data_IF_943917640116
#
_entry.id   IF_943917640116
#
_cell.length_a   1.000
_cell.length_b   1.000
_cell.length_c   1.000
_cell.angle_alpha   90.00
_cell.angle_beta   90.00
_cell.angle_gamma   90.00
#
_symmetry.space_group_name_H-M   'P 1'
#
loop_
_entity.id
_entity.type
_entity.pdbx_description
1 polymer ?
#
# COMPACT_ATOMS: atom_id res chain seq x y z
N UNK A 1 -14.22 -46.39 -61.80
CA UNK A 1 -14.80 -46.24 -60.37
C UNK A 1 -14.68 -47.87 -59.88
N UNK A 2 -13.46 -48.28 -59.15
CA UNK A 2 -14.29 -49.19 -57.65
C UNK A 2 -13.88 -49.09 -56.66
N UNK A 3 -14.29 -48.97 -55.67
CA UNK A 3 -14.54 -49.54 -54.34
C UNK A 3 -14.89 -49.14 -53.10
N UNK A 4 -15.47 -50.16 -52.60
CA UNK A 4 -15.71 -50.43 -51.05
C UNK A 4 -15.91 -51.82 -50.66
N UNK A 5 -15.05 -51.92 -49.47
CA UNK A 5 -14.76 -53.14 -49.25
C UNK A 5 -14.44 -52.81 -47.67
N UNK A 6 -14.71 -53.71 -46.67
CA UNK A 6 -15.41 -54.23 -45.11
C UNK A 6 -13.82 -53.57 -44.04
N UNK A 7 -14.45 -54.05 -42.85
CA UNK A 7 -13.21 -53.88 -41.54
C UNK A 7 -12.66 -54.75 -41.51
N UNK A 8 -11.15 -54.21 -40.87
CA UNK A 8 -10.36 -55.39 -39.69
C UNK A 8 -9.93 -54.74 -38.87
N UNK A 9 -10.08 -54.99 -37.49
CA UNK A 9 -9.62 -55.34 -36.05
C UNK A 9 -8.13 -55.30 -35.85
N UNK A 10 -7.18 -54.81 -35.71
CA UNK A 10 -5.96 -55.18 -34.73
C UNK A 10 -5.87 -54.49 -33.37
N UNK A 11 -5.54 -55.47 -32.66
CA UNK A 11 -5.23 -55.06 -31.40
C UNK A 11 -3.64 -54.95 -30.88
N UNK A 12 -3.44 -54.16 -30.27
CA UNK A 12 -1.51 -53.91 -30.21
C UNK A 12 -1.67 -53.44 -28.77
N UNK A 13 -1.61 -54.67 -27.74
CA UNK A 13 -0.60 -54.45 -26.03
C UNK A 13 1.01 -54.32 -26.67
N UNK A 14 1.71 -53.64 -26.02
CA UNK A 14 2.25 -53.54 -25.71
C UNK A 14 3.25 -53.47 -24.38
N UNK A 15 3.07 -54.35 -22.96
CA UNK A 15 3.96 -54.90 -22.55
C UNK A 15 4.94 -53.62 -21.56
N UNK A 16 4.54 -53.75 -20.42
CA UNK A 16 5.99 -53.18 -19.73
C UNK A 16 6.91 -54.54 -19.35
N UNK A 17 8.18 -53.59 -19.21
CA UNK A 17 9.00 -54.22 -19.11
C UNK A 17 9.59 -53.42 -17.89
N UNK A 18 10.68 -54.50 -16.80
CA UNK A 18 11.10 -53.57 -15.80
C UNK A 18 12.92 -53.55 -16.13
N UNK A 19 13.60 -52.57 -16.17
CA UNK A 19 14.91 -52.21 -16.42
C UNK A 19 15.54 -52.57 -15.14
N UNK A 20 16.10 -53.76 -14.61
CA UNK A 20 16.75 -53.71 -13.42
C UNK A 20 18.45 -53.22 -14.03
N UNK A 21 18.81 -52.50 -13.28
CA UNK A 21 20.47 -51.44 -13.48
C UNK A 21 20.89 -51.79 -11.91
N UNK A 22 21.72 -53.23 -12.16
CA UNK A 22 22.64 -53.38 -10.56
C UNK A 22 23.41 -52.30 -10.77
N UNK A 23 24.05 -51.43 -9.86
CA UNK A 23 24.79 -49.84 -9.49
C UNK A 23 25.68 -50.78 -8.46
N UNK A 24 26.95 -51.28 -8.70
CA UNK A 24 28.04 -51.82 -8.01
C UNK A 24 28.17 -50.26 -6.87
N UNK A 25 28.40 -50.42 -5.41
CA UNK A 25 28.90 -49.53 -4.62
C UNK A 25 30.21 -49.11 -5.06
N UNK A 26 30.42 -47.75 -5.22
CA UNK A 26 31.50 -46.78 -4.81
C UNK A 26 31.19 -45.91 -3.65
N UNK A 27 31.78 -46.16 -2.52
CA UNK A 27 31.42 -45.07 -1.52
C UNK A 27 32.24 -44.08 -1.82
N UNK A 28 31.70 -42.50 -2.29
CA UNK A 28 32.38 -41.42 -2.49
C UNK A 28 31.45 -40.68 -1.55
N UNK A 29 32.28 -40.05 -0.22
CA UNK A 29 31.47 -39.24 0.41
C UNK A 29 31.28 -38.07 -0.12
N UNK A 30 29.81 -37.67 0.37
CA UNK A 30 28.90 -36.26 -0.04
C UNK A 30 30.21 -34.93 0.26
N UNK A 31 30.59 -34.07 -0.52
CA UNK A 31 30.84 -32.86 -0.13
C UNK A 31 29.75 -32.27 0.65
N UNK A 32 29.46 -31.93 2.09
CA UNK A 32 29.23 -31.26 2.82
C UNK A 32 28.61 -30.18 2.29
N UNK A 33 27.40 -29.75 2.12
CA UNK A 33 26.74 -28.28 1.60
C UNK A 33 27.03 -27.55 2.78
N UNK A 34 28.04 -26.08 1.99
CA UNK A 34 28.81 -25.24 2.81
C UNK A 34 27.61 -24.93 3.88
N UNK A 35 27.60 -25.48 5.19
CA UNK A 35 26.95 -24.64 6.28
C UNK A 35 26.16 -23.07 5.81
N UNK A 36 24.84 -22.80 5.24
CA UNK A 36 24.53 -21.29 5.12
C UNK A 36 25.09 -20.81 6.30
N UNK A 37 26.07 -20.14 6.55
CA UNK A 37 26.74 -19.18 7.01
C UNK A 37 25.38 -18.04 7.16
N UNK A 38 24.29 -18.46 8.01
CA UNK A 38 23.44 -17.36 8.67
C UNK A 38 24.36 -15.58 8.30
N UNK A 39 23.73 -15.33 6.95
CA UNK A 39 24.26 -13.33 7.10
C UNK A 39 23.18 -12.72 8.17
N UNK A 40 23.50 -12.83 9.27
CA UNK A 40 23.08 -12.23 10.53
C UNK A 40 23.38 -10.59 10.43
N UNK A 41 22.08 -10.18 8.99
CA UNK A 41 22.10 -8.46 8.82
C UNK A 41 21.47 -8.34 10.08
N UNK A 42 22.46 -7.39 10.79
CA UNK A 42 21.80 -6.47 12.38
C UNK A 42 20.57 -5.93 12.10
N UNK A 43 19.58 -5.86 11.42
CA UNK A 43 18.77 -4.53 10.46
C UNK A 43 17.35 -5.56 10.59
N UNK A 44 17.03 -6.82 10.70
CA UNK A 44 15.78 -7.28 10.18
C UNK A 44 14.60 -7.32 10.98
N UNK A 45 13.92 -6.82 10.42
CA UNK A 45 12.85 -5.94 10.86
C UNK A 45 11.82 -7.75 11.01
N UNK A 46 11.07 -7.29 12.16
CA UNK A 46 10.37 -8.43 12.80
C UNK A 46 9.01 -8.87 12.07
N UNK A 47 8.81 -10.15 11.50
CA UNK A 47 7.86 -10.12 10.79
C UNK A 47 6.72 -10.07 11.59
N UNK A 48 5.08 -9.81 11.22
CA UNK A 48 4.00 -9.29 12.30
C UNK A 48 3.39 -10.80 12.97
N UNK A 49 2.93 -10.37 13.81
CA UNK A 49 1.86 -12.01 14.38
C UNK A 49 0.49 -11.28 13.89
N UNK A 50 -0.18 -12.63 14.15
CA UNK A 50 -1.39 -12.12 13.93
C UNK A 50 -2.19 -12.16 14.76
N UNK A 51 -3.43 -12.24 14.21
CA UNK A 51 -4.44 -12.36 15.35
C UNK A 51 -5.81 -12.67 14.82
N UNK A 52 -5.77 -14.36 14.92
CA UNK A 52 -6.54 -15.38 14.94
C UNK A 52 -8.08 -14.92 15.38
N UNK A 53 -8.04 -14.05 16.44
CA UNK A 53 -9.33 -13.50 17.36
C UNK A 53 -10.06 -12.40 16.26
N UNK A 54 -9.76 -11.78 15.25
CA UNK A 54 -10.10 -10.82 14.05
C UNK A 54 -10.27 -11.63 12.90
N UNK A 55 -9.93 -13.24 12.66
CA UNK A 55 -9.33 -13.37 11.51
C UNK A 55 -8.65 -13.64 10.22
N UNK A 56 -7.54 -13.39 11.26
CA UNK A 56 -5.86 -13.14 10.16
C UNK A 56 -5.29 -14.74 10.46
N UNK A 57 -5.20 -14.64 9.44
CA UNK A 57 -4.22 -16.33 8.95
C UNK A 57 -3.38 -16.20 7.96
N UNK A 58 -2.09 -16.81 8.29
CA UNK A 58 -0.70 -16.62 8.02
C UNK A 58 -0.94 -17.96 6.23
N UNK A 59 -0.12 -16.81 5.28
CA UNK A 59 -0.14 -17.54 4.04
C UNK A 59 1.15 -19.01 4.43
N UNK A 60 1.26 -19.98 3.63
CA UNK A 60 2.80 -20.52 3.72
C UNK A 60 3.95 -19.15 3.18
N UNK A 61 5.15 -19.72 3.81
CA UNK A 61 6.00 -19.10 3.48
C UNK A 61 6.20 -17.64 3.67
N UNK A 62 4.49 -16.74 3.73
CA UNK A 62 4.62 -15.20 3.71
C UNK A 62 5.56 -14.59 4.22
N UNK A 63 6.38 -14.72 5.68
CA UNK A 63 7.38 -14.02 5.81
C UNK A 63 8.92 -13.93 4.95
N UNK A 64 8.84 -15.27 4.32
CA UNK A 64 10.24 -14.92 3.49
C UNK A 64 10.03 -14.93 2.21
N UNK A 65 8.52 -14.91 1.77
CA UNK A 65 7.95 -13.76 0.54
C UNK A 65 8.00 -12.38 0.62
N UNK A 66 7.78 -12.34 2.12
CA UNK A 66 7.81 -10.97 1.85
C UNK A 66 9.39 -9.96 1.57
N UNK A 67 10.21 -11.38 2.17
CA UNK A 67 11.93 -10.65 2.20
C UNK A 67 12.04 -10.72 0.40
N UNK A 68 11.67 -11.86 -0.14
CA UNK A 68 12.27 -11.99 -1.46
C UNK A 68 11.43 -10.48 -2.34
N UNK A 69 10.43 -10.31 -1.99
CA UNK A 69 9.34 -9.11 -2.56
C UNK A 69 10.35 -7.60 -2.37
N UNK A 70 11.04 -7.66 -1.01
CA UNK A 70 11.70 -5.99 -0.94
C UNK A 70 12.85 -6.14 -1.29
N UNK A 71 13.58 -7.26 -2.07
CA UNK A 71 14.70 -7.37 -2.67
C UNK A 71 14.70 -7.35 -3.93
N UNK A 72 13.52 -7.73 -4.47
CA UNK A 72 13.18 -6.94 -5.89
C UNK A 72 12.78 -6.22 -6.09
N UNK A 73 12.01 -5.13 -5.59
CA UNK A 73 11.48 -3.80 -5.85
C UNK A 73 13.13 -2.90 -5.01
N UNK A 74 13.78 -3.58 -4.37
CA UNK A 74 15.41 -3.08 -4.05
C UNK A 74 16.04 -2.85 -5.16
N UNK A 75 15.96 -4.14 -5.96
CA UNK A 75 17.03 -4.39 -7.01
C UNK A 75 16.75 -2.98 -8.08
N UNK A 76 15.20 -3.28 -8.16
CA UNK A 76 14.85 -2.42 -9.50
C UNK A 76 14.76 -0.60 -8.73
N UNK A 77 14.45 -0.20 -7.84
CA UNK A 77 15.04 0.98 -7.50
C UNK A 77 16.15 1.28 -7.20
N UNK A 78 17.36 0.59 -7.63
CA UNK A 78 18.73 0.81 -7.41
C UNK A 78 19.14 1.09 -8.66
N UNK A 79 18.67 0.12 -9.62
CA UNK A 79 18.56 0.25 -11.27
C UNK A 79 18.04 1.12 -11.25
N UNK A 80 17.11 1.60 -11.48
CA UNK A 80 16.15 2.58 -12.18
C UNK A 80 16.89 4.11 -11.56
N UNK A 81 17.32 4.01 -10.28
CA UNK A 81 17.72 5.49 -10.21
C UNK A 81 19.83 5.65 -9.77
N UNK A 82 20.17 4.66 -10.51
CA UNK A 82 21.55 4.47 -10.63
C UNK A 82 22.13 6.16 -10.77
N UNK A 83 21.35 6.67 -11.39
CA UNK A 83 21.56 8.25 -11.39
C UNK A 83 20.44 8.95 -10.97
N UNK A 84 21.13 9.93 -9.75
CA UNK A 84 20.23 10.88 -9.86
C UNK A 84 19.59 10.42 -8.24
N UNK A 85 18.14 11.52 -7.95
CA UNK A 85 17.20 10.87 -6.50
C UNK A 85 16.79 9.62 -6.39
N UNK A 86 16.86 8.90 -5.79
CA UNK A 86 15.95 7.69 -5.65
C UNK A 86 14.82 8.21 -5.23
N UNK A 87 13.56 7.82 -6.19
CA UNK A 87 11.69 7.87 -6.11
C UNK A 87 11.35 6.35 -5.14
N UNK A 88 9.94 6.86 -5.10
CA UNK A 88 9.31 5.41 -4.56
C UNK A 88 8.95 4.74 -5.85
N UNK A 89 9.24 3.48 -5.79
CA UNK A 89 8.91 2.12 -6.55
C UNK A 89 7.41 2.53 -7.20
N UNK A 90 6.23 2.19 -6.28
CA UNK A 90 5.14 3.31 -6.57
C UNK A 90 4.86 4.40 -5.71
N UNK A 91 3.86 5.48 -6.64
CA UNK A 91 3.88 6.72 -6.26
C UNK A 91 4.78 7.22 -6.08
N UNK A 92 5.87 7.58 -7.30
CA UNK A 92 6.75 8.64 -7.22
C UNK A 92 6.46 9.60 -7.50
N UNK A 93 5.39 10.08 -8.08
CA UNK A 93 4.92 11.33 -8.81
C UNK A 93 3.84 12.15 -7.33
N UNK A 94 4.44 12.90 -6.72
CA UNK A 94 3.44 13.90 -6.15
C UNK A 94 2.92 15.04 -6.65
N UNK A 95 1.70 15.61 -6.37
CA UNK A 95 0.94 16.51 -6.50
C UNK A 95 0.91 17.52 -5.69
N UNK A 96 1.39 16.88 -4.17
CA UNK A 96 1.70 17.91 -2.81
C UNK A 96 1.63 16.99 -1.92
N UNK A 97 2.28 17.36 -0.81
CA UNK A 97 2.25 17.58 0.58
C UNK A 97 1.98 18.72 1.32
N UNK A 98 0.94 18.62 1.62
CA UNK A 98 0.18 19.80 2.47
C UNK A 98 -0.20 19.65 3.96
N UNK A 99 -0.53 20.65 4.68
CA UNK A 99 -0.75 20.66 6.25
C UNK A 99 -2.01 20.63 6.42
N UNK A 100 -2.59 19.95 7.04
CA UNK A 100 -4.02 19.87 7.49
C UNK A 100 -4.04 19.51 9.37
N UNK A 101 -5.14 19.50 9.45
CA UNK A 101 -6.04 19.22 10.79
C UNK A 101 -6.38 18.17 10.85
N UNK A 102 -6.66 17.06 11.93
CA UNK A 102 -7.45 15.67 12.27
C UNK A 102 -8.45 16.33 13.29
N UNK A 103 -9.34 16.93 13.20
CA UNK A 103 -10.30 17.23 14.28
C UNK A 103 -11.16 15.40 14.81
N UNK A 104 -11.14 14.90 15.54
CA UNK A 104 -11.89 13.97 15.88
C UNK A 104 -12.85 14.21 16.19
N UNK A 105 -14.53 13.91 16.40
CA UNK A 105 -16.02 14.67 16.49
C UNK A 105 -15.91 14.76 17.97
N UNK A 106 -16.43 15.50 18.44
CA UNK A 106 -16.91 15.76 20.02
C UNK A 106 -17.41 14.43 20.47
N UNK A 107 -18.30 13.58 19.87
CA UNK A 107 -18.92 12.82 20.13
C UNK A 107 -18.95 11.60 19.18
N UNK A 108 -18.35 10.27 19.70
CA UNK A 108 -18.39 9.13 19.02
C UNK A 108 -18.84 7.80 20.29
N UNK A 109 -19.00 6.78 19.34
CA UNK A 109 -19.80 5.71 20.11
C UNK A 109 -17.96 5.04 21.06
N UNK A 110 -18.44 4.60 22.25
CA UNK A 110 -17.24 4.02 22.66
C UNK A 110 -16.36 3.29 22.00
N UNK A 111 -17.35 2.60 21.42
CA UNK A 111 -16.16 1.30 20.67
C UNK A 111 -15.66 1.70 19.53
N UNK A 112 -15.86 2.83 19.04
CA UNK A 112 -14.80 3.89 18.10
C UNK A 112 -13.98 4.84 18.63
N UNK A 113 -14.60 5.03 19.81
CA UNK A 113 -13.63 6.31 20.46
C UNK A 113 -11.94 5.53 20.92
N UNK A 114 -10.77 4.67 19.96
CA UNK A 114 -10.08 3.69 20.54
C UNK A 114 -9.05 4.22 20.11
N UNK A 115 -7.38 4.70 20.72
CA UNK A 115 -6.38 4.58 19.60
C UNK A 115 -6.52 6.30 20.05
N UNK A 116 -6.10 7.08 19.11
CA UNK A 116 -5.91 8.11 18.17
C UNK A 116 -6.98 8.98 18.13
N UNK A 117 -8.45 8.43 18.21
CA UNK A 117 -9.74 8.58 18.14
C UNK A 117 -10.31 8.93 19.39
N UNK A 118 -9.56 9.83 20.04
CA UNK A 118 -10.10 10.80 21.23
C UNK A 118 -11.01 11.93 20.98
N UNK A 119 -12.39 11.54 21.81
CA UNK A 119 -13.36 12.61 21.04
C UNK A 119 -12.85 14.47 21.59
N UNK A 120 -13.19 14.78 20.57
CA UNK A 120 -12.65 16.46 20.83
C UNK A 120 -10.71 16.79 20.52
N UNK A 121 -10.04 15.76 19.87
CA UNK A 121 -9.19 15.82 20.09
C UNK A 121 -8.64 16.37 18.48
N UNK A 122 -7.94 17.36 18.47
CA UNK A 122 -7.38 17.72 17.33
C UNK A 122 -5.83 17.37 17.23
N UNK A 123 -5.29 16.69 15.93
CA UNK A 123 -4.19 16.53 15.58
C UNK A 123 -3.70 17.31 14.56
N UNK A 124 -2.38 17.68 14.35
CA UNK A 124 -1.75 18.43 12.96
C UNK A 124 -1.24 17.15 12.39
N UNK A 125 -0.91 17.22 10.74
CA UNK A 125 -0.98 16.27 10.13
C UNK A 125 -0.20 16.84 8.98
N UNK A 126 0.31 15.94 8.14
CA UNK A 126 0.60 15.87 6.63
C UNK A 126 0.47 15.45 5.72
N UNK A 127 -0.50 15.94 4.56
CA UNK A 127 -1.59 15.01 3.55
C UNK A 127 -0.53 14.63 2.48
N UNK A 128 0.47 13.72 1.72
CA UNK A 128 0.73 13.41 0.39
C UNK A 128 -0.24 13.01 -0.64
N UNK A 129 -0.48 13.69 -1.39
CA UNK A 129 -1.29 13.26 -3.00
C UNK A 129 -0.79 12.44 -4.10
N UNK A 130 -0.65 11.55 -4.57
CA UNK A 130 0.00 11.15 -5.42
C UNK A 130 -0.75 10.76 -6.87
N UNK A 131 0.24 10.30 -7.42
CA UNK A 131 0.12 8.98 -8.63
C UNK A 131 0.51 7.67 -8.84
N UNK A 132 -0.43 6.44 -8.74
CA UNK A 132 0.05 5.55 -8.06
C UNK A 132 1.50 4.60 -9.08
N UNK A 133 1.08 4.95 -10.35
CA UNK A 133 1.96 4.21 -11.46
C UNK A 133 4.02 4.50 -11.17
N UNK A 134 4.42 3.83 -11.34
CA UNK A 134 6.11 3.65 -10.82
C UNK A 134 6.59 4.67 -11.68
N UNK A 135 5.93 5.14 -13.11
CA UNK A 135 6.66 6.28 -14.03
C UNK A 135 5.92 7.50 -13.56
N UNK A 136 7.08 8.14 -12.89
CA UNK A 136 7.29 9.68 -12.12
C UNK A 136 7.19 10.71 -13.23
N UNK A 137 7.16 10.50 -14.65
CA UNK A 137 6.92 11.09 -15.95
C UNK A 137 5.86 10.92 -16.42
N UNK A 138 4.54 10.04 -15.95
CA UNK A 138 3.74 10.31 -16.50
C UNK A 138 2.36 11.22 -16.41
N UNK A 139 2.05 11.62 -17.18
CA UNK A 139 1.03 12.86 -17.13
C UNK A 139 -0.07 12.20 -16.66
N UNK A 140 -1.09 13.51 -15.68
CA UNK A 140 -1.46 13.31 -15.08
C UNK A 140 -3.13 13.02 -15.14
N UNK A 141 -3.60 13.14 -16.88
CA UNK A 141 -4.61 12.94 -17.56
C UNK A 141 -4.82 11.58 -18.05
N UNK A 142 -3.77 10.84 -17.77
CA UNK A 142 -3.83 9.36 -17.92
C UNK A 142 -5.00 8.51 -16.71
N UNK A 143 -5.40 8.06 -17.24
CA UNK A 143 -5.33 6.92 -16.19
C UNK A 143 -4.48 6.20 -15.56
N UNK A 144 -5.03 6.58 -13.80
CA UNK A 144 -4.22 5.85 -12.63
C UNK A 144 -4.79 5.40 -11.72
N UNK A 145 -4.06 5.34 -10.41
CA UNK A 145 -4.36 4.93 -9.30
C UNK A 145 -3.99 6.00 -8.40
N UNK A 146 -4.91 6.58 -7.84
CA UNK A 146 -4.58 8.23 -6.98
C UNK A 146 -4.14 7.87 -5.49
N UNK A 147 -3.13 7.97 -4.92
CA UNK A 147 -3.12 7.95 -3.45
C UNK A 147 -2.38 9.09 -2.20
N UNK A 148 -3.57 8.91 -1.40
CA UNK A 148 -3.68 9.84 -0.12
C UNK A 148 -3.13 9.35 0.60
N UNK A 149 -1.73 9.79 1.05
CA UNK A 149 -0.94 9.28 2.61
C UNK A 149 -1.22 10.37 3.26
N UNK A 150 -1.67 10.20 5.02
CA UNK A 150 -2.00 11.11 5.98
C UNK A 150 -0.97 10.40 6.76
N UNK A 151 -0.44 11.37 7.79
CA UNK A 151 0.66 11.69 8.66
C UNK A 151 0.36 12.31 10.01
N UNK A 152 -0.29 11.93 10.63
CA UNK A 152 -0.86 12.36 12.13
C UNK A 152 0.53 12.38 13.22
N UNK A 153 0.70 14.11 13.72
CA UNK A 153 1.60 14.46 14.29
C UNK A 153 1.37 14.26 15.85
N UNK A 154 2.69 14.22 17.07
CA UNK A 154 2.19 14.50 18.15
C UNK A 154 0.94 13.51 18.94
N UNK A 155 1.25 12.06 18.62
CA UNK A 155 0.57 10.62 18.79
C UNK A 155 2.02 9.85 19.86
N UNK A 156 1.20 10.21 21.06
CA UNK A 156 2.19 9.80 21.98
C UNK A 156 1.69 8.47 21.95
N UNK A 157 2.50 7.48 23.29
CA UNK A 157 2.31 6.00 23.31
C UNK A 157 3.30 4.85 22.49
N UNK A 158 3.35 3.77 22.81
CA UNK A 158 4.26 2.36 22.22
C UNK A 158 3.83 2.51 20.94
N UNK A 159 4.72 2.24 20.18
CA UNK A 159 4.41 2.37 18.67
C UNK A 159 4.61 1.03 18.07
N UNK A 160 4.68 0.71 17.12
CA UNK A 160 4.43 -1.00 16.32
C UNK A 160 5.82 -0.89 15.58
N UNK A 161 6.43 0.33 15.02
CA UNK A 161 8.11 0.02 14.49
C UNK A 161 8.55 1.65 15.56
N UNK A 162 10.03 1.42 15.87
CA UNK A 162 10.90 1.95 16.27
C UNK A 162 11.24 3.52 16.08
N UNK A 163 11.23 3.72 14.95
CA UNK A 163 11.79 4.63 14.15
C UNK A 163 11.05 6.32 13.97
N UNK A 164 10.02 5.99 14.36
CA UNK A 164 9.17 7.21 14.32
C UNK A 164 8.19 6.96 15.61
N UNK A 165 8.65 7.57 17.04
CA UNK A 165 7.88 7.37 18.03
C UNK A 165 6.39 8.13 18.52
N UNK A 166 6.46 9.34 17.79
CA UNK A 166 5.10 9.61 17.81
C UNK A 166 4.19 10.48 16.73
N UNK A 167 3.67 9.54 15.70
CA UNK A 167 3.33 9.71 14.58
C UNK A 167 2.33 8.18 14.48
N UNK A 168 0.97 8.40 13.67
CA UNK A 168 0.06 7.77 13.35
C UNK A 168 -0.15 8.09 11.63
N UNK A 169 0.03 6.59 10.99
CA UNK A 169 0.00 7.10 9.50
C UNK A 169 -1.10 6.44 8.80
N UNK A 170 -2.24 6.82 7.99
CA UNK A 170 -2.99 6.31 7.45
C UNK A 170 -2.89 6.38 5.30
N UNK A 171 -2.42 4.69 4.93
CA UNK A 171 -2.33 5.07 3.92
C UNK A 171 -3.34 4.54 2.81
N UNK A 172 -3.91 5.29 1.28
CA UNK A 172 -5.06 4.99 1.08
C UNK A 172 -4.78 5.51 -0.84
N UNK A 173 -5.98 4.53 -1.22
CA UNK A 173 -5.81 4.74 -2.48
C UNK A 173 -7.17 4.70 -3.03
N UNK A 174 -7.84 5.42 -4.60
CA UNK A 174 -9.09 5.62 -4.99
C UNK A 174 -9.58 4.66 -5.25
N UNK A 175 -9.49 3.73 -4.58
CA UNK A 175 -10.30 2.35 -4.87
C UNK A 175 -10.42 1.35 -3.21
N UNK A 176 -12.01 0.92 -3.26
CA UNK A 176 -12.30 -0.16 -1.96
C UNK A 176 -11.27 -1.35 -1.81
N UNK A 177 -10.96 -2.11 -2.88
CA UNK A 177 -10.05 -3.19 -3.12
C UNK A 177 -9.16 -3.33 -3.74
N UNK A 178 -8.11 -3.80 -2.97
CA UNK A 178 -6.26 -4.44 -3.79
C UNK A 178 -6.82 -5.27 -5.11
N UNK A 179 -5.80 -5.22 -5.93
CA UNK A 179 -5.85 -6.09 -6.69
C UNK A 179 -5.13 -7.88 -6.40
N UNK A 180 -4.26 -7.79 -5.54
CA UNK A 180 -3.32 -8.50 -4.91
C UNK A 180 -4.31 -9.23 -3.46
N UNK A 181 -4.46 -10.40 -3.25
CA UNK A 181 -4.93 -10.80 -1.54
C UNK A 181 -3.83 -11.94 -1.27
N UNK A 182 -2.69 -12.66 -2.58
CA UNK A 182 -2.09 -13.78 -2.18
C UNK A 182 -0.62 -13.51 -2.29
N UNK A 183 0.30 -13.84 -1.21
CA UNK A 183 1.70 -13.22 -1.31
C UNK A 183 2.43 -13.76 -2.81
N UNK A 184 1.97 -14.77 -2.95
CA UNK A 184 2.69 -15.91 -4.39
C UNK A 184 2.29 -14.89 -5.59
N UNK A 185 1.11 -14.25 -6.03
CA UNK A 185 0.31 -13.76 -6.70
C UNK A 185 1.26 -12.43 -6.97
N UNK A 186 1.42 -11.58 -6.01
CA UNK A 186 1.85 -10.69 -5.90
C UNK A 186 3.48 -10.38 -5.73
N UNK A 187 4.32 -11.40 -5.32
CA UNK A 187 5.39 -11.67 -5.87
C UNK A 187 5.95 -12.20 -7.17
N UNK A 188 5.10 -12.96 -7.98
CA UNK A 188 5.05 -13.11 -9.28
C UNK A 188 4.82 -11.65 -10.36
N UNK A 189 3.75 -10.75 -9.14
CA UNK A 189 3.54 -9.59 -9.90
C UNK A 189 4.91 -8.78 -10.15
N UNK A 190 5.69 -8.47 -8.70
CA UNK A 190 6.78 -8.01 -8.78
C UNK A 190 7.94 -8.74 -9.59
N UNK A 191 8.26 -9.65 -9.79
CA UNK A 191 8.56 -10.41 -10.47
C UNK A 191 8.76 -9.83 -11.81
N UNK A 192 7.30 -9.98 -12.26
CA UNK A 192 6.69 -9.84 -13.98
C UNK A 192 7.05 -8.09 -14.51
N UNK A 193 6.83 -7.25 -13.70
CA UNK A 193 7.01 -5.79 -13.51
C UNK A 193 7.84 -4.82 -13.43
N UNK A 194 9.32 -5.57 -12.54
CA UNK A 194 10.40 -5.31 -12.69
C UNK A 194 11.08 -6.20 -13.66
N UNK A 195 11.01 -7.07 -14.44
CA UNK A 195 11.45 -7.73 -15.56
C UNK A 195 11.73 -6.20 -16.57
N UNK A 196 12.67 -6.69 -17.21
CA UNK A 196 13.34 -5.42 -18.28
C UNK A 196 12.36 -6.92 -19.85
N UNK A 197 12.49 -8.22 -19.49
CA UNK A 197 11.38 -9.08 -20.31
C UNK A 197 10.52 -8.73 -21.19
N UNK A 198 9.77 -8.04 -21.87
CA UNK A 198 8.43 -7.76 -22.12
C UNK A 198 7.61 -9.09 -22.55
N UNK A 199 7.74 -10.71 -22.07
CA UNK A 199 7.28 -11.57 -22.46
C UNK A 199 6.45 -12.03 -20.41
N UNK A 200 7.61 -11.56 -20.06
CA UNK A 200 7.16 -11.36 -18.22
C UNK A 200 6.11 -10.69 -18.17
N UNK A 201 5.94 -9.14 -18.80
CA UNK A 201 4.73 -8.34 -18.93
C UNK A 201 3.80 -8.54 -19.47
N UNK A 202 3.66 -9.64 -20.38
CA UNK A 202 2.49 -10.24 -20.85
C UNK A 202 1.77 -11.66 -19.79
N UNK A 203 2.76 -12.13 -18.73
CA UNK A 203 2.11 -12.79 -17.38
C UNK A 203 1.45 -11.90 -16.89
N UNK A 204 1.35 -10.95 -16.25
CA UNK A 204 1.06 -10.34 -15.65
C UNK A 204 -0.54 -10.02 -15.26
N UNK A 205 -1.75 -10.70 -16.18
CA UNK A 205 -3.07 -11.06 -16.02
C UNK A 205 -2.99 -12.31 -15.25
N UNK A 206 -2.16 -13.31 -15.56
CA UNK A 206 -2.09 -14.41 -15.29
C UNK A 206 -2.08 -14.19 -13.71
N UNK A 207 -0.96 -13.72 -13.40
CA UNK A 207 -0.08 -13.75 -11.99
C UNK A 207 -1.42 -13.02 -10.82
N UNK A 208 -2.12 -11.85 -11.56
CA UNK A 208 -3.33 -11.55 -11.00
C UNK A 208 -4.24 -12.11 -11.14
N UNK A 209 -4.60 -12.87 -11.92
CA UNK A 209 -5.48 -13.74 -12.21
C UNK A 209 -6.71 -12.93 -12.73
N UNK A 210 -8.16 -13.24 -13.25
CA UNK A 210 -9.17 -12.42 -13.85
C UNK A 210 -9.54 -11.44 -12.28
N UNK A 211 -9.78 -12.00 -11.44
CA UNK A 211 -10.31 -10.71 -10.75
C UNK A 211 -9.55 -9.87 -10.53
N UNK A 212 -8.13 -10.39 -9.89
CA UNK A 212 -7.23 -9.12 -9.45
C UNK A 212 -6.99 -8.22 -10.88
N UNK A 213 -6.95 -8.72 -11.92
CA UNK A 213 -6.80 -7.75 -13.52
C UNK A 213 -8.30 -6.93 -13.58
N UNK A 214 -9.15 -7.43 -13.60
CA UNK A 214 -10.21 -6.48 -13.09
C UNK A 214 -10.30 -5.55 -12.16
N UNK A 215 -10.04 -5.77 -10.95
CA UNK A 215 -9.96 -4.38 -10.04
C UNK A 215 -8.33 -4.02 -10.46
N UNK A 216 -7.71 -4.34 -11.10
CA UNK A 216 -6.36 -3.43 -10.93
C UNK A 216 -6.59 -2.56 -12.46
N UNK A 217 -7.38 -3.13 -13.68
CA UNK A 217 -8.09 -1.75 -14.89
C UNK A 217 -9.29 -0.79 -14.14
N UNK A 218 -10.25 -1.53 -12.48
CA UNK A 218 -11.32 -0.45 -12.12
C UNK A 218 -10.80 0.72 -11.32
N UNK A 219 -9.25 0.67 -10.39
CA UNK A 219 -8.44 1.25 -10.05
C UNK A 219 -7.54 2.35 -10.69
N UNK A 220 -7.55 2.33 -11.90
CA UNK A 220 -7.09 3.32 -13.50
C UNK A 220 -8.34 4.19 -13.41
N UNK A 221 -8.46 5.05 -12.83
CA UNK A 221 -9.61 6.57 -13.18
C UNK A 221 -8.36 7.32 -13.37
N UNK A 222 -9.59 8.61 -13.83
CA UNK A 222 -9.22 9.92 -13.81
C UNK A 222 -10.07 10.87 -12.56
N UNK A 223 -9.30 11.77 -12.30
CA UNK A 223 -10.10 12.58 -11.11
C UNK A 223 -9.62 13.85 -11.18
N UNK A 224 -10.67 14.86 -11.37
CA UNK A 224 -10.24 16.35 -11.40
C UNK A 224 -9.14 17.29 -10.52
N UNK A 225 -9.59 16.79 -9.31
CA UNK A 225 -8.85 17.52 -8.07
C UNK A 225 -8.58 16.56 -7.17
N UNK A 226 -7.30 15.74 -6.62
CA UNK A 226 -7.06 15.06 -5.14
C UNK A 226 -7.82 15.80 -4.24
N UNK A 227 -8.45 17.14 -3.72
CA UNK A 227 -9.00 17.10 -2.55
C UNK A 227 -10.83 16.68 -2.35
N UNK A 228 -11.30 16.58 -4.30
CA UNK A 228 -12.43 16.03 -3.93
C UNK A 228 -12.78 14.43 -4.86
N UNK A 229 -11.58 14.13 -4.13
CA UNK A 229 -11.69 12.33 -4.85
C UNK A 229 -11.65 11.65 -3.47
N UNK A 230 -12.74 10.19 -3.43
CA UNK A 230 -12.73 9.32 -2.08
C UNK A 230 -11.80 8.81 -2.60
N UNK A 231 -11.01 8.33 -1.04
CA UNK A 231 -9.99 7.01 -1.23
C UNK A 231 -9.89 5.95 0.54
N UNK A 232 -9.75 4.78 0.20
CA UNK A 232 -9.71 4.00 1.06
C UNK A 232 -8.83 3.40 1.40
N UNK A 233 -8.56 2.50 2.84
CA UNK A 233 -7.35 1.72 2.97
C UNK A 233 -7.10 0.67 2.18
N UNK A 234 -8.30 0.33 1.76
CA UNK A 234 -8.23 -1.25 0.62
C UNK A 234 -8.32 -2.71 1.72
N UNK A 235 -7.34 -2.47 2.73
CA UNK A 235 -7.43 -3.68 3.56
C UNK A 235 -7.58 -3.08 4.99
N UNK A 236 -7.73 -4.13 5.74
CA UNK A 236 -8.41 -3.79 7.35
C UNK A 236 -7.07 -3.40 8.44
N UNK A 237 -7.89 -3.19 9.12
CA UNK A 237 -6.85 -2.87 10.59
C UNK A 237 -7.96 -2.91 11.98
N UNK A 238 -6.57 -3.21 12.95
CA UNK A 238 -7.51 -3.20 14.24
C UNK A 238 -7.92 -2.14 14.56
N UNK A 239 -9.03 -2.05 15.42
CA UNK A 239 -9.59 -0.90 16.65
C UNK A 239 -9.50 -1.30 17.71
N UNK A 240 -9.27 -0.69 18.80
CA UNK A 240 -8.95 -0.87 20.50
C UNK A 240 -7.93 -2.27 20.93
N UNK A 241 -7.90 -2.32 22.12
CA UNK A 241 -7.10 -3.48 22.19
C UNK A 241 -8.02 -4.88 23.12
N UNK A 242 -7.35 -5.85 23.90
CA UNK A 242 -8.15 -6.88 24.55
C UNK A 242 -9.05 -7.73 23.66
N UNK A 243 -10.72 -8.15 24.01
CA UNK A 243 -11.12 -8.92 24.09
C UNK A 243 -12.24 -8.11 22.97
N UNK A 244 -12.53 -6.83 22.95
CA UNK A 244 -13.02 -5.52 22.60
C UNK A 244 -12.82 -5.13 21.22
N UNK A 245 -11.28 -5.25 20.86
CA UNK A 245 -10.90 -5.07 19.44
C UNK A 245 -11.38 -5.41 18.43
N UNK A 246 -11.50 -4.94 17.11
CA UNK A 246 -12.65 -5.41 16.10
C UNK A 246 -11.76 -4.68 15.08
N UNK A 247 -11.92 -5.63 13.68
CA UNK A 247 -11.53 -5.31 12.58
C UNK A 247 -12.02 -4.12 11.48
N UNK A 248 -11.82 -2.66 11.42
CA UNK A 248 -12.40 -1.88 10.75
C UNK A 248 -11.19 -1.76 8.89
N UNK A 249 -11.85 -0.60 8.25
CA UNK A 249 -11.40 -0.05 6.97
C UNK A 249 -11.25 1.32 7.22
N UNK A 250 -10.29 2.25 7.28
CA UNK A 250 -10.18 3.72 6.64
C UNK A 250 -10.96 3.87 5.49
N UNK A 251 -11.11 5.73 5.32
CA UNK A 251 -11.87 6.07 3.89
C UNK A 251 -11.83 7.48 4.41
N UNK A 252 -11.49 8.29 3.74
CA UNK A 252 -11.39 9.79 2.95
C UNK A 252 -12.25 10.16 1.91
N UNK A 253 -12.95 11.23 2.17
CA UNK A 253 -13.85 11.48 1.15
C UNK A 253 -13.72 13.62 0.97
N UNK A 254 -14.27 13.97 0.07
CA UNK A 254 -14.46 15.36 0.23
C UNK A 254 -15.68 15.67 1.19
N UNK A 255 -15.92 16.67 1.86
CA UNK A 255 -17.22 16.67 2.76
C UNK A 255 -18.18 17.44 1.80
N UNK A 256 -17.78 17.73 0.38
CA UNK A 256 -18.99 18.43 -0.15
C UNK A 256 -18.93 17.75 -1.53
N UNK A 257 -20.39 17.24 -1.98
CA UNK A 257 -20.06 16.10 -3.65
C UNK A 257 -19.84 16.95 -4.56
N UNK A 258 -19.49 18.42 -4.41
CA UNK A 258 -19.12 19.05 -5.95
C UNK A 258 -17.99 18.66 -6.53
N UNK A 259 -17.96 18.71 -7.73
CA UNK A 259 -16.75 18.16 -8.53
C UNK A 259 -16.52 19.05 -9.54
N UNK A 260 -15.34 19.25 -9.31
CA UNK A 260 -14.27 20.35 -10.49
C UNK A 260 -14.48 19.25 -11.85
N UNK A 261 -15.10 20.27 -12.83
CA UNK A 261 -14.73 19.45 -14.36
C UNK A 261 -13.15 19.12 -14.66
N UNK A 262 -13.06 18.36 -15.48
CA UNK A 262 -11.62 18.39 -15.99
C UNK A 262 -10.93 19.28 -16.73
N UNK A 263 -9.88 20.26 -16.97
CA UNK A 263 -9.62 21.01 -17.28
C UNK A 263 -10.14 20.52 -18.99
N UNK A 264 -10.34 21.49 -20.19
CA UNK A 264 -10.60 20.95 -21.97
C UNK A 264 -8.66 20.60 -22.17
N UNK A 265 -7.91 21.25 -21.82
CA UNK A 265 -6.57 21.27 -22.26
C UNK A 265 -5.68 20.95 -21.07
N UNK A 266 -5.64 19.98 -20.28
CA UNK A 266 -5.30 19.68 -18.75
C UNK A 266 -2.95 19.80 -18.95
N UNK A 267 -2.68 20.37 -18.04
CA UNK A 267 -1.65 20.17 -18.29
C UNK A 267 -0.56 19.08 -18.09
N UNK A 268 0.25 19.03 -18.25
CA UNK A 268 1.38 17.66 -17.81
C UNK A 268 1.00 17.19 -16.35
N UNK A 269 1.10 18.15 -15.22
CA UNK A 269 0.72 18.19 -13.72
C UNK A 269 -0.40 18.68 -13.65
N UNK A 270 -1.78 18.40 -13.99
CA UNK A 270 -2.80 19.10 -13.65
C UNK A 270 -3.49 19.13 -12.59
N UNK A 271 -3.00 17.86 -11.82
CA UNK A 271 -4.00 17.33 -10.52
C UNK A 271 -2.76 18.26 -9.30
N UNK A 272 -1.39 18.36 -9.65
CA UNK A 272 -0.67 19.22 -8.66
C UNK A 272 -1.19 21.07 -9.05
N UNK A 273 -1.68 21.41 -10.20
CA UNK A 273 -2.24 22.86 -10.42
C UNK A 273 -3.48 23.11 -9.71
N UNK A 274 -4.64 21.87 -10.16
CA UNK A 274 -5.62 21.93 -9.31
C UNK A 274 -5.67 22.02 -7.70
N UNK A 275 -4.74 21.42 -7.49
CA UNK A 275 -4.48 21.36 -5.53
C UNK A 275 -3.57 22.40 -5.59
N UNK A 276 -2.73 23.15 -5.95
CA UNK A 276 -2.46 24.21 -5.70
C UNK A 276 -3.24 25.54 -5.83
N UNK A 277 -4.16 26.05 -6.80
CA UNK A 277 -5.44 26.97 -7.14
C UNK A 277 -6.20 26.53 -6.00
N UNK A 278 -6.42 25.45 -5.45
CA UNK A 278 -7.45 25.08 -4.43
C UNK A 278 -7.42 25.76 -3.47
N UNK A 279 -6.04 25.32 -2.65
CA UNK A 279 -5.06 26.03 -1.12
C UNK A 279 -4.93 27.00 -1.28
N UNK A 280 -4.71 27.98 -2.78
CA UNK A 280 -4.13 29.24 -2.43
C UNK A 280 -5.64 29.96 -2.56
N UNK A 281 -7.01 29.42 -2.55
CA UNK A 281 -8.10 30.34 -2.42
C UNK A 281 -9.19 30.15 -1.25
N UNK A 282 -8.69 29.19 -0.77
CA UNK A 282 -9.33 28.87 1.03
C UNK A 282 -9.01 27.25 0.98
N UNK A 283 -9.81 26.98 2.22
CA UNK A 283 -9.67 25.82 2.71
C UNK A 283 -9.97 24.57 1.90
N UNK A 284 -9.80 23.27 2.74
CA UNK A 284 -10.39 21.56 1.43
C UNK A 284 -10.75 21.76 3.13
N UNK A 285 -11.92 20.48 2.92
CA UNK A 285 -12.64 19.56 3.87
C UNK A 285 -13.16 18.40 3.66
N UNK A 286 -12.30 17.42 4.62
CA UNK A 286 -12.47 15.93 4.31
C UNK A 286 -13.41 15.42 5.19
N UNK A 287 -14.17 14.14 5.12
CA UNK A 287 -14.40 13.59 6.16
C UNK A 287 -13.40 12.26 6.13
N UNK A 288 -12.95 11.95 7.37
CA UNK A 288 -12.35 10.90 7.90
C UNK A 288 -13.37 9.64 8.52
N UNK A 289 -13.25 8.69 7.69
CA UNK A 289 -14.27 7.01 7.94
C UNK A 289 -13.67 6.25 8.52
N UNK A 290 -14.41 5.59 9.00
CA UNK A 290 -14.16 3.92 9.38
C UNK A 290 -15.66 3.16 9.15
N UNK A 291 -14.93 1.72 8.91
CA UNK A 291 -15.92 0.98 8.66
C UNK A 291 -15.68 -0.22 9.15
N UNK A 292 -16.59 -0.32 10.48
CA UNK A 292 -16.30 -1.43 11.43
C UNK A 292 -16.83 -2.86 10.65
N UNK A 293 -16.21 -3.57 10.66
CA UNK A 293 -16.60 -5.10 10.50
C UNK A 293 -17.67 -5.79 10.86
N UNK A 294 -18.75 -6.29 10.42
CA UNK A 294 -20.42 -6.40 10.97
C UNK A 294 -20.39 -8.09 11.32
N UNK A 295 -19.57 -8.79 10.09
CA UNK A 295 -19.84 -10.38 9.96
C UNK A 295 -18.16 -11.10 9.90
N UNK A 296 -18.51 -12.27 10.34
CA UNK A 296 -16.72 -13.23 9.65
C UNK A 296 -16.84 -13.29 7.93
N UNK A 297 -18.13 -13.46 7.53
CA UNK A 297 -17.97 -13.07 5.61
C UNK A 297 -17.15 -12.49 5.09
N UNK A 298 -16.96 -11.13 5.84
CA UNK A 298 -16.58 -9.96 5.29
C UNK A 298 -14.87 -10.34 5.67
N UNK A 299 -14.13 -10.67 4.38
CA UNK A 299 -12.79 -11.09 4.72
C UNK A 299 -11.52 -10.16 5.38
N UNK A 300 -10.91 -10.79 6.16
CA UNK A 300 -9.73 -9.93 6.51
C UNK A 300 -8.45 -10.68 5.49
N UNK A 301 -8.08 -11.54 5.07
CA UNK A 301 -7.23 -11.61 4.12
C UNK A 301 -7.17 -11.78 2.75
N UNK A 302 -8.21 -11.67 2.75
CA UNK A 302 -8.94 -11.37 0.96
C UNK A 302 -9.07 -9.58 0.42
N UNK A 303 -7.84 -8.98 0.81
CA UNK A 303 -8.31 -7.58 -0.01
C UNK A 303 -8.67 -7.28 -1.18
N UNK A 304 -9.31 -8.41 -2.01
CA UNK A 304 -9.99 -8.53 -3.44
C UNK A 304 -11.33 -8.16 -3.15
N UNK A 305 -12.10 -8.44 -1.82
CA UNK A 305 -13.38 -8.67 -1.49
C UNK A 305 -13.62 -7.63 -1.10
N UNK A 306 -14.49 -6.86 -1.38
CA UNK A 306 -15.08 -5.69 -0.88
C UNK A 306 -16.02 -5.44 0.03
N UNK A 307 -15.69 -4.71 1.37
CA UNK A 307 -16.79 -4.80 2.78
C UNK A 307 -17.88 -3.54 1.74
N UNK A 308 -19.04 -4.39 1.52
CA UNK A 308 -19.98 -3.66 0.51
C UNK A 308 -20.56 -2.57 1.86
N UNK A 309 -21.09 -1.59 1.53
CA UNK A 309 -21.59 -0.37 2.64
C UNK A 309 -22.85 -0.61 3.03
N UNK A 310 -23.71 -1.71 1.86
CA UNK A 310 -24.79 -2.46 2.43
C UNK A 310 -24.68 -3.37 3.93
N UNK A 311 -23.70 -4.24 4.23
CA UNK A 311 -23.50 -5.20 5.00
C UNK A 311 -22.12 -4.20 6.38
N UNK A 312 -21.28 -3.09 5.94
CA UNK A 312 -20.93 -2.72 7.07
C UNK A 312 -20.65 -1.17 6.49
N UNK A 313 -21.44 -0.04 6.70
CA UNK A 313 -21.50 1.43 6.70
C UNK A 313 -20.36 2.15 7.52
N UNK A 314 -19.86 3.03 6.43
CA UNK A 314 -18.47 3.45 7.09
C UNK A 314 -19.54 4.82 7.50
N UNK A 315 -19.21 5.11 8.76
CA UNK A 315 -19.16 5.95 10.14
C UNK A 315 -18.01 7.06 9.65
N UNK A 316 -18.49 8.57 9.88
CA UNK A 316 -17.13 9.76 10.05
C UNK A 316 -16.97 9.67 11.72
N UNK A 317 -15.27 9.83 11.99
CA UNK A 317 -15.07 9.44 12.98
C UNK A 317 -14.52 11.18 13.37
N UNK A 318 -14.22 12.03 11.96
CA UNK A 318 -12.95 13.10 11.58
C UNK A 318 -13.15 13.96 11.10
N UNK A 319 -13.17 15.03 10.81
CA UNK A 319 -13.28 15.99 9.84
C UNK A 319 -11.15 16.58 9.81
N UNK A 320 -10.70 16.37 8.38
CA UNK A 320 -9.60 16.73 7.94
C UNK A 320 -10.06 18.26 7.20
N UNK A 321 -9.34 18.80 8.19
CA UNK A 321 -9.26 20.19 7.37
C UNK A 321 -7.72 20.71 6.91
N UNK A 322 -7.78 21.17 5.58
CA UNK A 322 -7.08 21.20 4.71
C UNK A 322 -6.45 23.03 4.84
N UNK A 323 -5.80 23.71 5.79
CA UNK A 323 -6.16 24.78 5.75
C UNK A 323 -5.23 25.54 4.20
N UNK A 324 -5.73 26.82 3.69
CA UNK A 324 -5.45 27.52 3.00
C UNK A 324 -3.71 27.83 2.67
N UNK A 325 -3.24 27.40 1.88
CA UNK A 325 -1.75 27.55 1.92
C UNK A 325 -0.83 27.65 0.59
N UNK A 326 0.40 28.10 0.66
CA UNK A 326 1.01 27.51 -0.31
C UNK A 326 2.10 26.86 0.21
N UNK A 327 1.91 25.28 -0.59
CA UNK A 327 3.04 24.20 -0.73
C UNK A 327 3.58 24.36 -1.58
N UNK A 328 3.54 24.70 -2.76
CA UNK A 328 4.38 23.82 -3.92
C UNK A 328 5.55 25.24 -3.67
N UNK A 329 6.53 24.82 -2.68
CA UNK A 329 7.82 25.37 -2.63
C UNK A 329 9.07 24.50 -2.77
N UNK A 330 10.48 25.02 -3.09
CA UNK A 330 11.94 24.00 -3.44
C UNK A 330 11.39 23.29 -2.24
N UNK A 331 11.51 23.68 -0.51
CA UNK A 331 12.03 23.38 0.50
C UNK A 331 10.76 22.31 0.83
N UNK A 332 9.48 22.77 0.67
CA UNK A 332 8.37 21.79 0.69
C UNK A 332 8.01 20.52 0.04
N UNK A 333 8.70 20.96 -1.05
CA UNK A 333 9.04 19.57 -1.95
C UNK A 333 9.98 18.43 -1.70
N UNK A 334 11.11 19.32 -1.35
CA UNK A 334 12.19 18.11 -0.86
C UNK A 334 12.02 17.58 0.33
N UNK A 335 11.17 18.13 1.30
CA UNK A 335 10.59 17.85 2.71
C UNK A 335 9.58 16.47 2.40
N UNK A 336 9.20 16.60 1.63
CA UNK A 336 7.63 15.77 0.83
C UNK A 336 7.64 14.47 0.13
N UNK A 337 9.09 14.47 -0.80
CA UNK A 337 10.35 13.48 -1.01
C UNK A 337 11.24 13.21 -0.04
N UNK A 338 11.65 13.42 0.89
CA UNK A 338 12.31 12.88 2.10
C UNK A 338 10.97 11.98 3.07
N UNK A 339 10.00 12.79 2.85
CA UNK A 339 8.56 12.11 3.65
C UNK A 339 8.45 10.72 4.01
N UNK A 340 8.94 9.74 4.83
CA UNK A 340 8.25 8.34 4.76
C UNK A 340 6.80 8.11 5.58
N UNK A 341 5.84 7.16 4.71
CA UNK A 341 4.75 6.78 5.22
C UNK A 341 4.66 5.43 4.85
N UNK A 342 4.38 4.47 6.22
CA UNK A 342 3.98 3.43 6.17
C UNK A 342 2.76 2.77 7.30
N UNK A 343 1.86 2.04 6.71
CA UNK A 343 0.63 1.65 7.66
C UNK A 343 0.76 1.24 8.73
N UNK A 344 2.49 0.87 9.51
CA UNK A 344 2.99 0.63 10.81
C UNK A 344 3.61 1.58 11.71
N UNK A 345 3.24 2.93 10.70
CA UNK A 345 3.65 4.00 12.22
C UNK A 345 2.42 4.03 12.81
N UNK A 346 2.36 2.97 13.82
CA UNK A 346 0.83 3.08 14.42
C UNK A 346 1.40 2.78 15.55
N UNK A 347 -0.31 2.78 16.49
CA UNK A 347 -0.57 2.56 17.68
C UNK A 347 -0.94 0.99 17.67
N UNK A 348 -0.28 0.12 18.92
CA UNK A 348 -1.40 -1.08 18.98
C UNK A 348 -2.78 -1.32 18.14
N UNK A 349 -3.56 -0.26 18.70
CA UNK A 349 -4.84 0.27 18.84
C UNK A 349 -5.41 -0.07 17.17
N UNK A 350 -4.63 0.01 16.51
CA UNK A 350 -4.42 0.80 14.84
C UNK A 350 -4.29 -0.43 14.29
N UNK A 351 -3.48 -1.15 14.87
CA UNK A 351 -2.88 -2.60 14.47
C UNK A 351 -2.94 -2.80 12.14
N UNK A 352 -2.48 -2.77 11.80
CA UNK A 352 -2.72 -3.22 10.24
C UNK A 352 -2.93 -4.93 10.48
N UNK A 353 -3.96 -5.47 9.19
CA UNK A 353 -4.50 -6.71 9.36
C UNK A 353 -4.17 -7.07 7.69
N UNK A 354 -4.18 -8.51 7.68
CA UNK A 354 -4.68 -8.94 6.84
C UNK A 354 -2.94 -9.25 6.03
N UNK A 355 -2.63 -9.87 4.97
CA UNK A 355 -1.17 -10.52 4.26
C UNK A 355 -1.01 -9.20 3.57
N UNK A 356 -1.39 -8.03 3.18
CA UNK A 356 -1.16 -7.34 2.18
C UNK A 356 -0.26 -6.52 3.21
N UNK A 357 -1.13 -6.42 4.59
CA UNK A 357 -0.85 -5.22 5.29
C UNK A 357 0.91 -5.94 5.81
N UNK A 358 0.84 -7.07 6.22
CA UNK A 358 1.74 -7.39 7.06
C UNK A 358 3.21 -7.63 5.90
N UNK A 359 2.95 -7.96 4.77
CA UNK A 359 4.06 -7.37 3.36
C UNK A 359 4.54 -6.65 3.37
N UNK A 360 3.50 -5.32 3.74
CA UNK A 360 3.71 -4.14 4.09
C UNK A 360 4.53 -3.61 4.45
N UNK A 361 4.76 -4.29 5.47
CA UNK A 361 5.78 -3.48 6.69
C UNK A 361 7.48 -3.82 6.55
N UNK A 362 7.44 -5.41 5.55
CA UNK A 362 8.95 -5.57 5.28
C UNK A 362 9.60 -4.54 4.01
N UNK A 363 8.34 -4.52 3.08
CA UNK A 363 8.72 -3.90 1.85
C UNK A 363 8.71 -2.18 2.26
N UNK A 364 7.85 -1.93 2.98
CA UNK A 364 7.75 -0.49 3.38
C UNK A 364 9.40 -0.20 3.71
N UNK A 365 9.70 -0.48 5.01
CA UNK A 365 10.82 -0.37 5.67
C UNK A 365 12.03 -0.77 4.68
N UNK A 366 11.91 -1.39 4.21
CA UNK A 366 13.17 -1.79 3.13
C UNK A 366 13.41 -0.12 1.60
N UNK A 367 12.57 -0.44 1.16
CA UNK A 367 12.30 1.19 -0.04
C UNK A 367 12.60 2.01 1.13
N UNK A 368 11.93 2.31 1.93
CA UNK A 368 12.59 3.74 2.77
C UNK A 368 14.15 3.67 2.94
N UNK A 369 14.31 2.49 3.91
CA UNK A 369 15.97 2.50 3.81
C UNK A 369 16.64 2.79 2.28
N UNK A 370 16.42 2.42 1.65
CA UNK A 370 17.18 2.28 0.20
C UNK A 370 17.21 3.59 -0.64
N UNK A 371 16.00 3.99 -0.19
CA UNK A 371 15.58 5.38 -0.73
C UNK A 371 16.45 6.55 0.26
N UNK A 372 16.41 6.43 1.63
CA UNK A 372 17.43 7.98 2.25
C UNK A 372 18.48 7.27 2.18
N UNK A 373 19.05 5.94 1.62
CA UNK A 373 20.64 5.41 1.69
C UNK A 373 21.43 6.53 0.22
N UNK A 374 20.00 5.78 -0.96
CA UNK A 374 20.86 6.65 -2.11
C UNK A 374 20.64 7.67 -2.09
N UNK A 375 19.65 8.39 -1.84
CA UNK A 375 19.57 10.00 -1.46
C UNK A 375 20.58 10.96 -0.86
N UNK A 376 21.31 9.75 0.20
CA UNK A 376 22.11 10.62 1.24
C UNK A 376 21.30 11.39 2.32
N UNK A 377 19.94 10.95 2.62
CA UNK A 377 19.22 12.04 3.37
C UNK A 377 18.64 10.86 4.63
N UNK A 378 18.79 11.66 5.94
CA UNK A 378 18.38 11.51 7.02
C UNK A 378 16.87 10.63 7.52
N UNK A 379 16.92 9.83 7.49
CA UNK A 379 15.31 8.71 7.14
C UNK A 379 14.01 9.37 8.52
N UNK A 380 15.23 9.99 9.57
CA UNK A 380 14.41 10.17 10.61
C UNK A 380 14.30 11.84 10.94
N UNK A 381 14.69 12.65 9.96
CA UNK A 381 14.46 13.78 9.96
C UNK A 381 13.22 14.21 10.04
N UNK A 382 12.39 14.40 11.15
CA UNK A 382 10.97 14.97 11.45
C UNK A 382 10.86 16.12 12.17
N UNK A 383 10.49 16.94 11.28
CA UNK A 383 10.07 18.27 12.05
C UNK A 383 9.31 18.00 13.73
N UNK A 384 10.10 18.01 14.57
CA UNK A 384 9.34 17.78 16.19
C UNK A 384 8.04 18.48 16.14
N UNK A 385 7.16 18.73 17.48
CA UNK A 385 6.40 19.52 17.17
C UNK A 385 6.09 21.18 17.19
N UNK A 386 7.85 21.55 17.42
CA UNK A 386 8.24 22.61 17.50
C UNK A 386 8.25 23.47 15.85
N UNK A 387 8.36 22.84 14.92
CA UNK A 387 8.37 23.35 13.82
C UNK A 387 6.32 24.27 13.19
N UNK A 388 5.59 23.69 14.13
CA UNK A 388 4.51 24.37 13.76
C UNK A 388 4.88 25.86 14.34
N UNK A 389 5.47 26.50 13.52
CA UNK A 389 4.88 27.68 13.30
C UNK A 389 3.13 27.98 13.21
N UNK A 390 2.55 29.01 14.22
CA UNK A 390 1.08 29.44 14.28
C UNK A 390 0.47 29.47 12.72
N UNK A 391 -0.67 29.16 12.31
CA UNK A 391 -1.28 29.44 11.47
C UNK A 391 -1.44 31.23 11.62
N UNK A 392 -0.52 31.79 11.35
CA UNK A 392 -0.15 33.31 11.31
C UNK A 392 -1.23 33.47 9.55
N UNK A 393 -2.68 33.98 9.38
CA UNK A 393 -2.95 34.53 8.49
C UNK A 393 -1.60 35.19 7.78
N UNK A 394 -1.14 34.72 6.70
CA UNK A 394 -0.60 36.32 6.18
C UNK A 394 -2.22 37.09 5.02
N UNK A 395 -1.92 38.07 5.85
CA UNK A 395 -2.81 38.96 5.47
C UNK A 395 -2.05 38.69 3.84
#
# INVERSE_FOLDING_TARGET
>A
MPTIIRPIHFTLLFTLAPLVVMISGCSATEPQNPTLTTLNSPNRIAYPSIDPGLGENLYPHEAAIAEKISEVIEKSIRKQYSAGTALRDAHPKAHGCVRAEFHVRETLPHYLAQGIFIPGKTYQAWIRFSNGSRDATKADIKRDARGMAIKILGVPGEKLLEDEATTQDFIMINHPVFFANDPERYMALMQDINSDNFFRKLHIPFALGAKGTLIALNLNTRISNPLQTRYWSMVPYQLGLGSDRRAIKYSARACSTVTDPIPEKPSHDFLRDALRNSLQKGDACMEFLVQPRTSDMLPIEDSMTEWKETQAPFYQIATIRIPEQVFDTPDQNKFCENLSFTPWHSLPEHKPLGAVNRLRKVIYDRISRVRHEMNSANRNDFPSNDSSEPINSVK
#
